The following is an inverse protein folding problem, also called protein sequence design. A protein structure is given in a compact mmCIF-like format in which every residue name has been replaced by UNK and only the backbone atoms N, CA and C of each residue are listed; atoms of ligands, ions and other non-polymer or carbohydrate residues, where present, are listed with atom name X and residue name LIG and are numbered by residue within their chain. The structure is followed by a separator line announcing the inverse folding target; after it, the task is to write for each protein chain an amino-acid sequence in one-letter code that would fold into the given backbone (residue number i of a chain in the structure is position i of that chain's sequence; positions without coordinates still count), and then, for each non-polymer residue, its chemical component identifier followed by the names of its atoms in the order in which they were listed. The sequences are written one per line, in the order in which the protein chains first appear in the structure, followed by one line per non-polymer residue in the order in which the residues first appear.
data_IF_097889964981
#
_entry.id   IF_097889964981
#
_cell.length_a   1.000
_cell.length_b   1.000
_cell.length_c   1.000
_cell.angle_alpha   90.00
_cell.angle_beta   90.00
_cell.angle_gamma   90.00
#
_symmetry.space_group_name_H-M   'P 1'
#
loop_
_entity.id
_entity.type
_entity.pdbx_description
1 polymer ?
#
# COMPACT_ATOMS: atom_id res chain seq x y z
N UNK A 1 10.70 -18.58 32.49
CA UNK A 1 10.07 -17.22 31.63
C UNK A 1 8.86 -17.29 31.26
N UNK A 2 7.67 -16.91 32.33
CA UNK A 2 6.13 -16.75 31.95
C UNK A 2 6.28 -15.65 30.99
N UNK A 3 6.04 -16.22 29.91
CA UNK A 3 5.63 -15.31 28.24
C UNK A 3 4.14 -14.21 28.90
N UNK A 4 4.57 -13.09 29.43
CA UNK A 4 3.61 -11.95 29.78
C UNK A 4 2.61 -11.80 28.37
N UNK A 5 1.46 -12.39 28.03
CA UNK A 5 0.89 -11.79 26.89
C UNK A 5 -0.28 -11.15 27.56
N UNK A 6 -0.54 -9.98 26.32
CA UNK A 6 -1.81 -8.97 26.41
C UNK A 6 -3.03 -9.35 27.50
N UNK A 7 -3.31 -10.56 27.46
CA UNK A 7 -4.83 -10.75 27.99
C UNK A 7 -4.28 -11.23 29.59
N UNK A 8 -3.16 -11.23 30.18
CA UNK A 8 -3.05 -11.62 31.20
C UNK A 8 -2.68 -10.04 31.81
N UNK A 9 -2.55 -9.08 31.35
CA UNK A 9 -2.47 -7.87 31.52
C UNK A 9 -3.67 -6.79 31.67
N UNK A 10 -4.92 -7.07 31.19
CA UNK A 10 -5.92 -6.81 30.80
C UNK A 10 -5.96 -5.71 30.13
N UNK A 11 -4.97 -5.88 29.51
CA UNK A 11 -4.42 -4.93 28.36
C UNK A 11 -5.86 -5.20 26.92
N UNK A 12 -6.40 -4.12 26.38
CA UNK A 12 -7.49 -4.56 25.53
C UNK A 12 -6.81 -4.23 24.01
N UNK A 13 -7.41 -5.55 23.57
CA UNK A 13 -6.72 -5.68 22.06
C UNK A 13 -6.22 -4.76 21.27
N UNK A 14 -6.85 -3.35 21.52
CA UNK A 14 -6.61 -2.00 20.88
C UNK A 14 -5.79 -1.77 21.53
N UNK A 15 -5.31 -1.56 22.88
CA UNK A 15 -3.77 -1.66 23.41
C UNK A 15 -2.37 -1.92 23.61
N UNK A 16 -2.72 -3.49 22.65
CA UNK A 16 -1.73 -4.59 22.42
C UNK A 16 -0.96 -4.05 21.65
N UNK A 17 0.22 -3.28 22.01
CA UNK A 17 0.85 -2.43 21.20
C UNK A 17 2.20 -3.83 20.37
N UNK A 18 2.64 -4.92 21.33
CA UNK A 18 3.15 -5.53 21.30
C UNK A 18 2.99 -7.23 20.50
N UNK A 19 1.59 -8.14 20.73
CA UNK A 19 1.55 -8.78 20.16
C UNK A 19 0.76 -9.04 18.66
N UNK A 20 1.14 -8.08 17.58
CA UNK A 20 0.39 -8.77 16.42
C UNK A 20 1.50 -9.80 15.55
N UNK A 21 0.92 -10.71 15.93
CA UNK A 21 1.73 -12.37 14.83
C UNK A 21 1.67 -11.72 13.25
N UNK A 22 2.22 -11.74 12.40
CA UNK A 22 2.07 -11.85 10.98
C UNK A 22 2.67 -12.91 10.66
N UNK A 23 1.87 -13.55 9.77
CA UNK A 23 2.33 -14.88 8.82
C UNK A 23 2.34 -14.66 7.15
N UNK A 24 3.37 -14.74 7.06
CA UNK A 24 3.94 -14.65 6.00
C UNK A 24 3.16 -16.07 4.29
N UNK A 25 2.43 -15.78 4.06
CA UNK A 25 1.28 -16.19 3.21
C UNK A 25 1.68 -16.24 1.70
N UNK A 26 1.42 -17.29 1.14
CA UNK A 26 1.37 -17.16 -0.35
C UNK A 26 1.00 -16.01 -1.10
N UNK A 27 1.96 -15.67 -1.98
CA UNK A 27 1.77 -14.20 -2.81
C UNK A 27 0.71 -14.47 -4.23
N UNK A 28 0.69 -15.65 -4.73
CA UNK A 28 0.26 -16.06 -5.68
C UNK A 28 -1.61 -16.52 -5.32
N UNK A 29 -2.03 -16.47 -4.06
CA UNK A 29 -3.22 -16.65 -3.87
C UNK A 29 -3.95 -15.85 -4.40
N UNK A 30 -4.71 -16.27 -5.19
CA UNK A 30 -6.32 -15.69 -5.64
C UNK A 30 -6.72 -14.48 -4.69
N UNK A 31 -6.82 -14.03 -3.32
CA UNK A 31 -7.23 -13.27 -2.33
C UNK A 31 -6.18 -12.25 -2.20
N UNK A 32 -4.76 -12.93 -2.78
CA UNK A 32 -3.44 -11.95 -2.51
C UNK A 32 -3.73 -10.98 -3.65
N UNK A 33 -3.78 -11.49 -4.80
CA UNK A 33 -3.74 -10.96 -5.83
C UNK A 33 -4.63 -10.13 -6.29
N UNK A 34 -5.99 -10.13 -5.78
CA UNK A 34 -7.07 -9.62 -5.81
C UNK A 34 -7.15 -8.50 -4.67
N UNK A 35 -6.64 -8.50 -3.43
CA UNK A 35 -6.06 -7.36 -2.48
C UNK A 35 -5.45 -6.31 -3.44
N UNK A 36 -4.06 -7.05 -4.20
CA UNK A 36 -3.00 -5.90 -4.44
C UNK A 36 -3.90 -5.37 -6.05
N UNK A 37 -4.41 -5.86 -6.59
CA UNK A 37 -5.10 -4.98 -7.88
C UNK A 37 -6.11 -4.28 -6.95
N UNK A 38 -7.07 -4.32 -5.96
CA UNK A 38 -7.90 -3.42 -5.50
C UNK A 38 -7.02 -2.25 -4.90
N UNK A 39 -5.57 -2.66 -4.20
CA UNK A 39 -5.04 -1.37 -3.50
C UNK A 39 -4.53 -0.57 -4.88
N UNK A 40 -4.23 -1.21 -6.26
CA UNK A 40 -3.69 -0.07 -7.24
C UNK A 40 -5.08 0.56 -7.88
N UNK A 41 -6.00 0.20 -7.58
CA UNK A 41 -7.33 0.67 -8.35
C UNK A 41 -7.80 1.81 -7.31
N UNK A 42 -7.51 1.61 -5.94
CA UNK A 42 -8.13 2.36 -4.77
C UNK A 42 -6.80 3.97 -4.78
N UNK A 43 -6.04 3.74 -5.46
CA UNK A 43 -4.64 4.69 -6.03
C UNK A 43 -5.05 5.35 -7.12
N UNK A 44 -5.33 4.69 -7.97
CA UNK A 44 -6.15 5.37 -9.04
C UNK A 44 -7.08 6.57 -8.84
N UNK A 45 -8.37 5.67 -8.05
CA UNK A 45 -9.51 6.40 -7.93
C UNK A 45 -9.39 7.49 -7.28
N UNK A 46 -8.41 7.45 -6.25
CA UNK A 46 -7.69 8.79 -5.41
C UNK A 46 -7.76 9.68 -5.93
N UNK A 47 -6.56 9.51 -7.20
CA UNK A 47 -6.29 10.64 -7.96
C UNK A 47 -7.10 11.10 -8.86
N UNK A 48 -8.08 10.41 -9.03
CA UNK A 48 -8.97 10.75 -10.31
C UNK A 48 -10.22 11.60 -9.19
N UNK A 49 -10.18 11.37 -8.42
CA UNK A 49 -11.00 11.93 -7.09
C UNK A 49 -10.28 13.54 -6.78
N UNK A 50 -9.08 13.67 -6.73
CA UNK A 50 -8.57 15.23 -6.71
C UNK A 50 -8.38 15.49 -8.26
N UNK A 51 -8.87 15.01 -9.24
CA UNK A 51 -8.83 15.55 -10.37
C UNK A 51 -7.42 15.41 -10.71
N UNK A 52 -6.30 14.73 -10.76
CA UNK A 52 -4.86 14.64 -11.13
C UNK A 52 -4.63 13.41 -12.24
N UNK A 53 -5.92 13.01 -13.22
CA UNK A 53 -5.55 12.09 -14.11
C UNK A 53 -4.75 12.69 -14.83
N UNK A 54 -4.89 13.83 -15.29
CA UNK A 54 -4.66 14.84 -16.30
C UNK A 54 -2.75 14.76 -16.68
N UNK A 55 -2.77 14.96 -14.96
CA UNK A 55 -1.12 15.55 -14.75
C UNK A 55 -0.36 13.98 -13.96
N UNK A 56 -0.82 12.94 -13.24
CA UNK A 56 -0.69 11.62 -12.82
C UNK A 56 -1.25 10.53 -13.83
N UNK A 57 -0.07 9.82 -14.29
CA UNK A 57 0.01 8.57 -14.61
C UNK A 57 -1.34 7.49 -14.25
N UNK A 58 -1.82 6.53 -14.94
CA UNK A 58 -2.48 5.19 -14.24
C UNK A 58 -1.26 4.39 -14.15
N UNK A 59 -1.85 4.20 -12.53
CA UNK A 59 -0.82 3.23 -12.21
C UNK A 59 -1.68 1.52 -12.82
N UNK A 60 -0.65 0.61 -13.46
CA UNK A 60 -0.86 -0.53 -13.26
C UNK A 60 0.08 -1.64 -12.41
N UNK A 61 -0.87 -2.64 -11.89
CA UNK A 61 -0.38 -3.76 -11.19
C UNK A 61 0.85 -4.31 -11.75
N UNK A 62 1.51 -4.75 -11.18
CA UNK A 62 3.20 -5.60 -11.70
C UNK A 62 2.86 -6.42 -11.00
N UNK A 63 3.10 -6.89 -9.93
CA UNK A 63 3.59 -7.83 -8.99
C UNK A 63 3.39 -7.67 -7.49
N UNK A 64 3.19 -8.94 -6.77
CA UNK A 64 2.87 -8.84 -5.14
C UNK A 64 4.56 -9.07 -4.90
N UNK A 65 5.21 -8.31 -3.79
CA UNK A 65 6.57 -8.12 -3.25
C UNK A 65 6.06 -9.08 -2.02
N UNK A 66 5.25 -8.78 -1.49
CA UNK A 66 5.12 -9.13 0.15
C UNK A 66 3.62 -9.25 0.47
N UNK A 67 3.11 -10.52 1.23
CA UNK A 67 1.93 -10.91 1.56
C UNK A 67 1.92 -11.54 3.40
N UNK A 68 1.49 -10.58 3.95
CA UNK A 68 1.21 -11.20 5.37
C UNK A 68 -0.14 -11.30 5.56
N UNK A 69 -0.92 -12.03 6.53
CA UNK A 69 -2.22 -12.27 6.76
C UNK A 69 -1.63 -12.09 8.63
N UNK A 70 -2.35 -10.96 9.56
CA UNK A 70 -2.53 -11.40 10.62
C UNK A 70 -3.17 -12.22 11.78
N UNK A 71 -2.27 -12.44 12.29
CA UNK A 71 -2.65 -13.83 13.44
C UNK A 71 -4.25 -13.38 13.86
N UNK A 72 -5.41 -14.80 13.68
CA UNK A 72 -6.62 -14.79 14.23
C UNK A 72 -7.55 -13.30 13.34
N UNK A 73 -6.97 -12.69 12.45
CA UNK A 73 -7.92 -11.42 12.06
C UNK A 73 -7.82 -12.02 10.42
N UNK A 74 -8.98 -11.28 9.43
CA UNK A 74 -9.37 -11.24 7.94
C UNK A 74 -8.44 -10.10 7.53
N UNK A 75 -6.81 -9.89 7.87
CA UNK A 75 -6.23 -8.63 7.83
C UNK A 75 -5.07 -8.48 6.77
N UNK A 76 -4.86 -8.61 5.84
CA UNK A 76 -3.44 -8.74 4.89
C UNK A 76 -2.51 -7.41 5.14
N UNK A 77 -1.81 -7.56 4.93
CA UNK A 77 -0.65 -6.21 5.18
C UNK A 77 0.18 -7.21 3.63
N UNK A 78 0.02 -6.63 2.63
CA UNK A 78 0.56 -6.24 1.32
C UNK A 78 1.95 -5.42 1.17
N UNK A 79 2.69 -5.39 0.00
CA UNK A 79 3.59 -4.59 -0.60
C UNK A 79 3.21 -4.98 -1.92
N UNK A 80 3.12 -4.70 -3.06
CA UNK A 80 2.59 -4.22 -4.61
C UNK A 80 4.03 -3.36 -5.23
N UNK A 81 4.15 -4.08 -6.34
CA UNK A 81 4.35 -3.05 -7.25
C UNK A 81 3.59 -2.33 -8.49
N UNK A 82 3.93 -1.22 -8.82
CA UNK A 82 2.85 -0.49 -10.05
C UNK A 82 3.94 0.55 -10.68
N UNK A 83 3.62 -0.42 -12.29
CA UNK A 83 3.98 0.28 -13.32
C UNK A 83 3.25 1.93 -13.80
N UNK A 84 3.33 2.63 -14.38
CA UNK A 84 5.01 3.29 -14.60
C UNK A 84 5.83 3.47 -13.85
N UNK A 85 5.88 3.72 -12.19
CA UNK A 85 6.08 4.29 -11.45
C UNK A 85 7.49 3.14 -10.75
N UNK A 86 7.16 1.99 -11.37
CA UNK A 86 8.10 0.95 -10.39
C UNK A 86 8.28 0.52 -9.07
N UNK A 87 6.67 1.37 -8.42
CA UNK A 87 7.24 1.29 -7.18
C UNK A 87 6.35 0.28 -6.34
N UNK A 88 6.83 1.03 -4.91
CA UNK A 88 6.71 -0.29 -3.85
C UNK A 88 5.54 0.23 -2.81
N UNK A 89 4.42 -0.39 -3.10
CA UNK A 89 3.11 0.18 -1.79
C UNK A 89 2.83 -0.79 -1.10
N UNK A 90 2.83 -0.21 0.59
CA UNK A 90 2.20 -1.26 1.00
C UNK A 90 0.93 -0.64 1.79
N UNK A 91 -0.09 -1.33 2.15
CA UNK A 91 -1.15 -1.05 2.93
C UNK A 91 -1.58 -2.39 3.84
N UNK A 92 -2.68 -2.19 4.88
CA UNK A 92 -3.08 -3.26 5.43
C UNK A 92 -4.64 -3.03 4.63
N UNK A 93 -5.03 -4.35 4.30
CA UNK A 93 -6.45 -4.46 3.64
C UNK A 93 -7.00 -5.27 4.92
N UNK A 94 -8.67 -5.04 5.41
CA UNK A 94 -9.77 -5.83 6.01
C UNK A 94 -10.06 -6.53 4.79
N UNK A 95 -10.08 -7.89 4.78
CA UNK A 95 -11.41 -8.35 3.96
C UNK A 95 -12.90 -8.56 4.50
N UNK A 96 -13.54 -8.23 3.56
CA UNK A 96 -14.74 -8.32 4.25
C UNK A 96 -15.82 -9.35 3.17
N UNK A 97 -15.76 -10.52 2.84
CA UNK A 97 -16.33 -11.43 2.25
C UNK A 97 -15.88 -11.55 0.49
N UNK A 98 -16.53 -10.66 -0.08
CA UNK A 98 -16.07 -10.74 -1.62
C UNK A 98 -15.17 -9.48 -1.76
N UNK A 99 -14.90 -8.38 -0.44
CA UNK A 99 -14.23 -7.12 -0.75
C UNK A 99 -13.29 -6.73 0.14
N UNK A 100 -12.48 -6.02 -0.30
CA UNK A 100 -11.33 -5.21 0.09
C UNK A 100 -11.89 -3.65 1.02
N UNK A 101 -11.03 -3.32 2.13
CA UNK A 101 -10.89 -2.37 2.85
C UNK A 101 -9.42 -2.22 3.20
N UNK A 102 -9.21 -0.86 2.63
CA UNK A 102 -8.16 -0.38 3.24
C UNK A 102 -7.84 0.68 4.40
N UNK A 103 -7.45 -0.45 5.81
CA UNK A 103 -7.30 0.45 6.89
C UNK A 103 -6.35 0.74 7.35
N UNK A 104 -5.37 1.28 6.90
CA UNK A 104 -4.10 1.88 6.99
C UNK A 104 -3.71 2.94 5.68
N UNK A 105 -3.29 4.02 5.86
CA UNK A 105 -2.63 4.85 5.06
C UNK A 105 -1.61 3.83 3.56
N UNK A 106 -1.94 4.17 2.40
CA UNK A 106 -1.03 3.69 1.75
C UNK A 106 0.44 4.46 1.69
N UNK A 107 1.24 3.77 1.71
CA UNK A 107 2.49 4.28 1.91
C UNK A 107 3.67 3.90 0.74
N UNK A 108 4.45 4.58 0.31
CA UNK A 108 5.51 4.76 -0.44
C UNK A 108 6.58 4.27 0.24
N UNK A 109 7.44 2.73 -0.51
CA UNK A 109 8.32 2.25 0.41
C UNK A 109 9.63 2.61 -0.13
N UNK A 110 9.77 3.37 -1.19
CA UNK A 110 11.01 3.62 -1.98
C UNK A 110 11.33 5.13 -2.63
N UNK A 111 12.08 5.50 -2.72
CA UNK A 111 12.36 6.98 -2.81
C UNK A 111 11.76 7.32 -4.55
N UNK A 112 10.39 7.84 -4.35
CA UNK A 112 9.88 7.97 -5.68
C UNK A 112 10.61 9.78 -6.46
N UNK A 113 11.37 10.80 -5.65
CA UNK A 113 12.04 11.42 -6.25
C UNK A 113 11.38 12.51 -7.38
N UNK A 114 11.53 12.85 -8.43
CA UNK A 114 10.87 13.58 -9.03
C UNK A 114 9.75 13.43 -9.58
N UNK A 115 9.82 11.94 -9.72
CA UNK A 115 8.58 11.51 -10.18
C UNK A 115 6.95 11.89 -9.93
N UNK A 116 7.20 12.59 -8.69
CA UNK A 116 5.65 13.26 -8.28
C UNK A 116 5.39 15.21 -8.29
N UNK A 117 6.60 15.68 -8.85
CA UNK A 117 6.77 16.76 -8.46
C UNK A 117 5.49 17.89 -9.03
N UNK A 118 4.91 17.30 -10.07
CA UNK A 118 4.09 17.75 -10.59
C UNK A 118 2.45 17.87 -9.77
N UNK A 119 2.63 16.99 -8.52
CA UNK A 119 1.27 16.71 -7.92
C UNK A 119 2.01 18.34 -7.01
N UNK A 120 0.46 18.62 -6.33
CA UNK A 120 0.64 19.82 -5.78
C UNK A 120 0.44 19.53 -4.57
N UNK A 121 -0.15 18.49 -3.81
CA UNK A 121 0.30 18.44 -2.44
C UNK A 121 1.18 16.98 -1.84
N UNK A 122 1.84 17.21 -0.89
CA UNK A 122 2.54 16.71 -0.09
C UNK A 122 1.76 15.09 0.13
N UNK A 123 0.69 15.02 0.18
CA UNK A 123 0.14 13.45 0.42
C UNK A 123 -0.06 12.76 -0.60
N UNK A 124 0.04 13.31 -2.35
CA UNK A 124 -0.80 12.70 -3.47
C UNK A 124 0.77 12.74 -3.78
N UNK A 125 1.91 13.21 -4.04
CA UNK A 125 3.60 13.11 -4.71
C UNK A 125 3.79 11.22 -4.48
N UNK A 126 3.79 10.96 -3.26
CA UNK A 126 4.26 9.42 -3.15
C UNK A 126 3.02 8.46 -4.00
N UNK A 127 2.27 8.89 -4.55
CA UNK A 127 1.25 8.29 -5.02
C UNK A 127 1.11 8.59 -6.69
N UNK A 128 1.37 9.57 -6.92
CA UNK A 128 1.62 10.17 -8.40
C UNK A 128 2.49 10.06 -9.03
N UNK A 129 2.61 9.80 -10.33
CA UNK A 129 3.97 9.27 -11.56
C UNK A 129 3.81 10.31 -12.31
N UNK A 130 4.33 11.61 -12.37
CA UNK A 130 4.33 12.61 -13.30
C UNK A 130 3.93 12.17 -14.82
N UNK A 131 2.94 12.42 -15.78
CA UNK A 131 2.51 11.99 -17.11
C UNK A 131 4.20 13.09 -17.84
N UNK A 132 4.63 13.96 -17.38
CA UNK A 132 5.76 14.61 -17.69
C UNK A 132 6.52 14.83 -17.13
N UNK A 133 7.58 14.08 -17.11
CA UNK A 133 8.98 13.55 -16.02
C UNK A 133 10.18 15.62 -16.19
N UNK A 134 10.19 15.72 -15.25
CA UNK A 134 10.73 17.08 -15.47
C UNK A 134 12.59 16.36 -15.83
N UNK A 135 12.69 16.41 -17.15
CA UNK A 135 14.00 16.05 -18.14
C UNK A 135 14.90 16.37 -17.20
N UNK A 136 15.79 15.98 -16.45
CA UNK A 136 16.75 16.94 -15.79
C UNK A 136 17.64 16.78 -17.14
N UNK A 137 17.58 17.69 -18.26
CA UNK A 137 18.34 18.63 -19.21
C UNK A 137 19.79 18.28 -18.63
N UNK A 138 20.56 17.31 -18.61
CA UNK A 138 22.39 17.24 -18.78
C UNK A 138 22.94 17.57 -19.47
N UNK A 139 23.28 19.21 -18.98
CA UNK A 139 23.62 19.90 -20.04
C UNK A 139 25.18 19.28 -19.42
N UNK A 140 25.83 18.85 -20.10
CA UNK A 140 27.49 18.85 -20.85
C UNK A 140 27.74 19.10 -21.32
#
# INVERSE_FOLDING_TARGET
MTSRTCEEMEIPDEYCICEQIWHKIDIHSDNVTNAAQFLINDINDFLKQKNLTEICETLDFIEVISANQLENKPVLKIVVSASPSYGKYEAQLLKEKDNFIIITKITRLDKYGEQGYCAPAEDVRPLCYCRQQLTTSTTR
#
